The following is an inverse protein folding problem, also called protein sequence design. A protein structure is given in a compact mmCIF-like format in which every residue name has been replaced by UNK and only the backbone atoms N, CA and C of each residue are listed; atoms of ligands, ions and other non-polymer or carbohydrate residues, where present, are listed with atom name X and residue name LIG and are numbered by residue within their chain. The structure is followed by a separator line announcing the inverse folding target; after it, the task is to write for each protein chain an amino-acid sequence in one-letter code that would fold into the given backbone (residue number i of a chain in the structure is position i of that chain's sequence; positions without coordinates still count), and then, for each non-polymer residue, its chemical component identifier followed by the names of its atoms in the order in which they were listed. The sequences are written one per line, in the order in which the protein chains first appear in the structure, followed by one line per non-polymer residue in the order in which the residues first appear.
data_IF_137616530925
#
_entry.id   IF_137616530925
#
_cell.length_a   1.000
_cell.length_b   1.000
_cell.length_c   1.000
_cell.angle_alpha   90.00
_cell.angle_beta   90.00
_cell.angle_gamma   90.00
#
_symmetry.space_group_name_H-M   'P 1'
#
loop_
_entity.id
_entity.type
_entity.pdbx_description
1 polymer ?
#
# COMPACT_ATOMS: atom_id res chain seq x y z
N UNK A 1 -11.28 12.16 -7.18
CA UNK A 1 -11.25 10.86 -6.04
C UNK A 1 -10.03 10.35 -5.77
N UNK A 2 -9.73 10.21 -4.31
CA UNK A 2 -8.51 9.77 -3.99
C UNK A 2 -8.26 8.71 -4.61
N UNK A 3 -6.61 7.97 -4.28
CA UNK A 3 -6.70 6.87 -4.83
C UNK A 3 -7.53 5.55 -3.92
N UNK A 4 -7.56 4.02 -4.45
CA UNK A 4 -8.52 3.56 -4.01
C UNK A 4 -7.36 1.74 -3.82
N UNK A 5 -7.22 1.06 -3.10
CA UNK A 5 -6.29 -0.13 -2.60
C UNK A 5 -7.63 -1.14 -2.52
N UNK A 6 -7.49 -1.53 -2.91
CA UNK A 6 -8.67 -2.73 -2.58
C UNK A 6 -7.65 -4.24 -1.88
N UNK A 7 -7.30 -4.26 -0.64
CA UNK A 7 -6.28 -5.00 0.43
C UNK A 7 -6.71 -6.53 -0.41
N UNK A 8 -8.09 -7.16 -0.20
CA UNK A 8 -8.37 -8.42 -0.51
C UNK A 8 -8.29 -9.04 -2.04
N UNK A 9 -7.82 -7.93 -3.01
CA UNK A 9 -7.18 -8.25 -4.37
C UNK A 9 -6.14 -7.91 -4.66
N UNK A 10 -5.53 -6.52 -3.91
CA UNK A 10 -4.63 -5.68 -4.55
C UNK A 10 -4.68 -4.90 -6.04
N UNK A 11 -6.35 -5.08 -5.92
CA UNK A 11 -6.57 -3.74 -7.03
C UNK A 11 -5.99 -2.34 -7.12
N UNK A 12 -5.53 -1.31 -7.21
CA UNK A 12 -5.33 -0.14 -7.43
C UNK A 12 -6.14 0.50 -8.28
N UNK A 13 -6.90 1.71 -8.08
CA UNK A 13 -7.62 2.39 -8.89
C UNK A 13 -7.18 3.89 -8.79
N UNK A 14 -7.10 4.68 -9.54
CA UNK A 14 -6.36 5.83 -9.43
C UNK A 14 -7.50 6.74 -9.19
N UNK A 15 -7.37 8.21 -9.39
CA UNK A 15 -8.03 9.20 -8.77
C UNK A 15 -9.55 9.28 -9.61
N UNK A 16 -8.89 8.87 -11.07
CA UNK A 16 -9.90 8.89 -12.83
C UNK A 16 -10.80 7.84 -12.60
N UNK A 17 -10.96 6.91 -11.50
CA UNK A 17 -11.49 5.77 -11.28
C UNK A 17 -11.16 4.41 -12.35
N UNK A 18 -9.76 4.92 -13.28
CA UNK A 18 -9.42 3.71 -13.74
C UNK A 18 -8.86 2.83 -12.76
N UNK A 19 -9.01 1.52 -13.25
CA UNK A 19 -8.01 0.31 -12.48
C UNK A 19 -6.66 0.58 -13.01
N UNK A 20 -5.41 0.57 -12.33
CA UNK A 20 -4.43 0.77 -13.02
C UNK A 20 -2.93 -0.28 -12.41
N UNK A 21 -3.80 -1.22 -11.31
CA UNK A 21 -3.30 -2.48 -11.02
C UNK A 21 -3.94 -3.52 -10.58
N UNK A 22 -3.76 -4.56 -10.30
CA UNK A 22 -4.36 -5.58 -10.09
C UNK A 22 -3.35 -6.80 -9.57
N UNK A 23 -2.42 -6.07 -9.82
CA UNK A 23 -1.30 -7.67 -9.40
C UNK A 23 -0.49 -6.79 -8.18
N UNK A 24 -1.08 -6.06 -7.35
CA UNK A 24 -0.63 -5.64 -6.02
C UNK A 24 -0.98 -7.14 -4.53
N UNK A 25 0.06 -6.23 -3.78
CA UNK A 25 -0.26 -6.89 -2.70
C UNK A 25 0.27 -6.39 -1.04
N UNK A 26 -0.94 -6.78 -0.28
CA UNK A 26 -0.10 -6.40 1.38
C UNK A 26 -0.55 -7.54 2.43
N UNK A 27 0.42 -7.55 3.33
CA UNK A 27 1.02 -8.63 3.97
C UNK A 27 1.71 -9.46 3.57
N UNK A 28 1.66 -10.88 4.03
CA UNK A 28 2.89 -12.25 4.24
C UNK A 28 2.02 -13.14 4.46
N UNK A 29 2.20 -14.39 3.64
CA UNK A 29 1.56 -15.74 4.67
C UNK A 29 0.14 -15.93 4.22
N UNK A 30 -0.15 -16.27 5.42
CA UNK A 30 -1.60 -16.32 5.45
C UNK A 30 -2.67 -14.72 5.53
N UNK A 31 -1.45 -13.79 5.88
CA UNK A 31 -1.66 -12.64 6.35
C UNK A 31 -2.03 -11.67 4.73
N UNK A 32 -1.35 -12.71 3.50
CA UNK A 32 -1.47 -11.77 2.27
C UNK A 32 -3.29 -11.89 1.87
N UNK A 33 -3.17 -9.99 1.01
CA UNK A 33 -4.38 -10.05 1.01
C UNK A 33 -5.80 -10.37 1.63
N UNK A 34 -5.46 -10.59 2.99
CA UNK A 34 -6.48 -10.95 4.10
C UNK A 34 -6.96 -10.15 5.00
N UNK A 35 -7.90 -9.00 4.81
CA UNK A 35 -8.42 -8.56 5.78
C UNK A 35 -8.59 -9.18 7.14
N UNK A 36 -9.38 -9.86 7.21
CA UNK A 36 -9.50 -10.37 8.57
C UNK A 36 -8.36 -10.51 9.33
N UNK A 37 -7.39 -10.56 8.86
CA UNK A 37 -5.72 -10.43 9.93
C UNK A 37 -5.61 -9.05 9.57
N UNK A 38 -5.76 -7.77 9.46
CA UNK A 38 -5.35 -6.74 8.74
C UNK A 38 -4.82 -6.13 10.66
N UNK A 39 -5.50 -6.84 11.68
CA UNK A 39 -4.66 -6.42 13.02
C UNK A 39 -3.43 -6.96 12.96
N UNK A 40 -3.10 -7.98 12.44
CA UNK A 40 -1.85 -8.95 12.90
C UNK A 40 -0.25 -8.50 12.30
N UNK A 41 0.12 -8.02 13.53
CA UNK A 41 1.90 -7.36 13.65
C UNK A 41 2.35 -8.00 12.75
N UNK A 42 3.13 -7.49 11.38
CA UNK A 42 4.09 -7.96 10.43
C UNK A 42 3.53 -9.07 9.56
N UNK A 43 2.34 -9.34 10.05
CA UNK A 43 1.30 -10.51 8.94
C UNK A 43 0.77 -10.56 8.24
N UNK A 44 -0.90 -9.45 8.72
CA UNK A 44 -1.37 -8.63 8.21
C UNK A 44 -1.61 -7.71 7.01
N UNK A 45 -2.46 -7.51 6.01
CA UNK A 45 -2.30 -6.25 5.05
C UNK A 45 -2.24 -4.94 5.91
N UNK A 46 -1.69 -4.16 5.23
CA UNK A 46 -2.21 -2.69 5.32
C UNK A 46 -3.70 -2.63 6.78
N UNK A 47 -3.94 -1.99 7.50
CA UNK A 47 -5.58 -1.88 7.75
C UNK A 47 -6.05 -1.13 6.81
N UNK A 48 -7.34 -1.19 6.87
CA UNK A 48 -8.33 -0.31 6.12
C UNK A 48 -8.72 0.77 7.03
N UNK A 49 -8.47 2.20 6.00
CA UNK A 49 -8.72 3.18 6.02
C UNK A 49 -8.28 4.02 5.47
N UNK A 50 -7.85 5.81 5.77
CA UNK A 50 -7.76 6.62 5.01
C UNK A 50 -6.04 7.00 5.04
N UNK A 51 -4.99 7.35 4.41
CA UNK A 51 -3.74 7.75 4.26
C UNK A 51 -3.30 8.67 3.69
N UNK A 52 -2.27 9.27 3.92
CA UNK A 52 -1.62 10.19 3.19
C UNK A 52 -0.52 9.81 2.46
N UNK A 53 -0.61 9.47 1.28
CA UNK A 53 0.53 9.42 0.34
C UNK A 53 2.10 10.48 0.94
N UNK A 54 2.93 10.19 1.04
CA UNK A 54 4.04 11.27 1.28
C UNK A 54 5.00 10.73 0.01
N UNK A 55 5.66 11.92 -0.52
CA UNK A 55 6.51 12.02 -1.55
C UNK A 55 7.29 10.75 -1.96
N UNK A 56 7.91 10.46 -2.84
CA UNK A 56 8.40 9.46 -2.91
C UNK A 56 10.32 9.26 -2.93
N UNK A 57 10.55 8.31 -2.04
CA UNK A 57 12.26 8.85 -1.74
C UNK A 57 13.22 6.97 -2.23
N UNK A 58 14.41 7.12 -2.49
CA UNK A 58 15.19 5.99 -2.42
C UNK A 58 15.33 5.20 -1.13
N UNK A 59 14.91 4.06 -0.89
CA UNK A 59 15.30 3.55 0.35
C UNK A 59 16.03 2.21 -0.22
N UNK A 60 17.51 1.78 1.00
CA UNK A 60 18.53 0.81 0.45
C UNK A 60 17.60 -0.07 0.66
N UNK A 61 16.35 -0.78 2.13
CA UNK A 61 15.26 -1.62 1.84
C UNK A 61 14.95 -2.22 0.69
N UNK A 62 13.93 -1.19 0.66
CA UNK A 62 12.71 -1.21 -0.45
C UNK A 62 12.90 -0.97 -1.43
N UNK A 63 13.97 -0.21 -2.28
CA UNK A 63 14.59 0.37 -3.37
C UNK A 63 13.66 1.74 -4.01
N UNK A 64 13.77 1.69 -5.20
CA UNK A 64 13.62 3.21 -5.60
C UNK A 64 12.01 3.62 -5.76
N UNK A 65 11.09 4.58 -5.54
CA UNK A 65 9.75 5.11 -5.35
C UNK A 65 9.50 4.42 -4.64
N UNK A 66 10.37 4.49 -3.04
CA UNK A 66 9.37 4.07 -2.11
C UNK A 66 8.71 5.19 -1.31
N UNK A 67 7.05 5.54 -1.19
CA UNK A 67 6.24 5.97 -0.64
C UNK A 67 5.80 5.63 1.02
N UNK A 68 5.70 6.39 1.98
CA UNK A 68 5.31 6.51 2.97
C UNK A 68 3.94 6.69 3.51
N UNK A 69 3.52 5.94 4.25
CA UNK A 69 1.78 6.12 4.30
C UNK A 69 1.54 6.57 5.63
N UNK A 70 1.57 7.61 5.89
CA UNK A 70 0.34 8.35 7.26
C UNK A 70 -0.84 8.14 7.10
N UNK A 71 -1.27 7.40 8.32
CA UNK A 71 -2.51 7.39 8.55
C UNK A 71 -3.43 8.66 9.19
N UNK A 72 -4.48 9.19 8.32
CA UNK A 72 -5.16 10.09 8.59
C UNK A 72 -6.08 10.07 9.67
N UNK A 73 -6.34 10.85 10.48
CA UNK A 73 -7.61 11.22 11.17
C UNK A 73 -8.81 10.19 11.74
N UNK A 74 -8.75 8.90 12.13
CA UNK A 74 -10.05 8.12 12.13
C UNK A 74 -9.82 7.10 11.07
N UNK A 75 -8.46 6.47 11.18
CA UNK A 75 -8.07 5.70 10.56
C UNK A 75 -7.17 4.45 11.93
N UNK A 76 -8.00 3.38 12.23
CA UNK A 76 -7.12 2.69 13.39
C UNK A 76 -6.67 1.80 12.71
N UNK A 77 -4.85 2.12 13.59
CA UNK A 77 -3.45 1.25 12.73
C UNK A 77 -3.66 -0.32 13.71
N UNK A 78 -4.59 -0.49 14.66
CA UNK A 78 -4.03 -1.33 15.59
C UNK A 78 -2.73 -1.22 16.51
N UNK A 79 -2.25 -0.31 16.69
CA UNK A 79 -0.85 0.15 17.05
C UNK A 79 0.26 0.02 15.79
N UNK A 80 -0.08 -0.20 14.85
CA UNK A 80 0.78 -0.85 13.60
C UNK A 80 1.14 0.77 13.25
N UNK A 81 2.35 0.79 12.44
CA UNK A 81 3.14 1.98 12.04
C UNK A 81 4.04 1.72 10.71
N UNK A 82 4.51 2.61 9.90
CA UNK A 82 5.27 2.29 9.28
C UNK A 82 5.34 1.64 7.63
N UNK A 83 4.17 1.94 7.62
CA UNK A 83 3.45 1.13 6.41
C UNK A 83 3.76 2.17 5.08
N UNK A 84 4.08 1.46 4.13
CA UNK A 84 4.53 1.68 2.43
C UNK A 84 3.85 1.85 1.68
N UNK A 85 4.40 2.37 0.18
CA UNK A 85 4.11 1.54 -1.48
C UNK A 85 5.43 1.47 -1.71
N UNK A 86 5.89 0.34 -2.11
CA UNK A 86 6.70 0.20 -2.42
C UNK A 86 7.21 -1.81 -3.35
N UNK A 87 8.29 -1.33 -4.12
CA UNK A 87 8.45 -2.32 -5.37
C UNK A 87 8.63 -3.75 -3.88
N UNK A 88 8.24 -5.10 -5.15
CA UNK A 88 8.28 -6.30 -4.71
C UNK A 88 10.06 -7.56 -4.75
N UNK A 89 10.34 -7.89 -3.84
CA UNK A 89 11.34 -8.60 -4.04
C UNK A 89 11.00 -10.13 -4.99
N UNK A 90 12.54 -10.54 -5.29
CA UNK A 90 12.26 -11.93 -6.06
C UNK A 90 11.37 -12.70 -5.41
N UNK A 91 11.08 -12.64 -4.33
CA UNK A 91 10.84 -13.80 -3.30
C UNK A 91 9.55 -14.00 -3.53
N UNK A 92 8.28 -12.76 -3.86
CA UNK A 92 7.22 -12.43 -3.67
C UNK A 92 7.03 -12.26 -1.80
N UNK A 93 8.15 -12.18 -0.99
CA UNK A 93 7.15 -11.90 0.38
C UNK A 93 8.15 -10.48 0.73
N UNK A 94 7.63 -9.62 -0.13
CA UNK A 94 8.57 -7.74 0.49
C UNK A 94 7.46 -7.61 1.54
N UNK A 95 6.29 -7.79 1.79
CA UNK A 95 5.25 -7.14 2.61
C UNK A 95 5.18 -7.61 3.70
N UNK A 96 5.28 -6.84 5.12
CA UNK A 96 4.58 -7.53 6.28
C UNK A 96 3.21 -6.48 6.90
N UNK A 97 3.12 -5.87 5.60
CA UNK A 97 1.52 -4.79 5.83
C UNK A 97 1.88 -3.58 4.68
N UNK A 98 2.85 -3.49 4.01
CA UNK A 98 3.21 -2.67 3.50
C UNK A 98 2.60 -3.22 1.75
N UNK A 99 1.85 -2.50 0.86
CA UNK A 99 1.38 -2.14 -0.02
C UNK A 99 2.85 -2.46 -1.23
N UNK A 100 2.44 -3.42 -2.03
CA UNK A 100 3.57 -3.85 -3.13
C UNK A 100 2.61 -3.61 -4.34
N UNK A 101 3.50 -2.80 -5.03
CA UNK A 101 3.38 -2.55 -6.66
C UNK A 101 4.29 -2.39 -7.39
N UNK A 102 4.13 -2.79 -8.60
CA UNK A 102 5.36 -2.48 -10.37
C UNK A 102 5.07 -0.95 -10.16
N UNK A 103 6.60 -0.93 -10.37
CA UNK A 103 7.46 0.23 -10.78
C UNK A 103 6.69 2.05 -11.21
N UNK A 104 6.20 1.59 -12.43
CA UNK A 104 5.79 2.40 -13.34
C UNK A 104 4.06 2.37 -12.64
N UNK A 105 3.71 1.85 -12.06
CA UNK A 105 2.18 2.15 -10.99
C UNK A 105 2.94 3.04 -9.75
N UNK A 106 3.66 2.96 -9.61
CA UNK A 106 4.36 3.57 -8.02
C UNK A 106 4.75 5.34 -9.12
N UNK A 107 5.30 5.25 -9.78
CA UNK A 107 5.48 6.64 -10.41
C UNK A 107 4.76 7.09 -10.68
N UNK A 108 3.29 6.55 -11.33
CA UNK A 108 2.18 7.14 -11.83
C UNK A 108 1.22 7.73 -10.31
N UNK A 109 1.82 7.52 -9.49
CA UNK A 109 1.45 7.65 -8.03
C UNK A 109 2.51 8.51 -7.37
N UNK A 110 3.46 8.78 -7.91
CA UNK A 110 4.71 10.05 -7.67
C UNK A 110 3.93 11.11 -8.60
N UNK A 111 3.54 11.00 -9.66
CA UNK A 111 3.74 11.85 -10.63
C UNK A 111 1.98 13.12 -10.03
N UNK A 112 0.99 11.77 -9.62
CA UNK A 112 -0.50 12.30 -9.12
C UNK A 112 -0.36 13.59 -8.40
N UNK A 113 -0.55 14.29 -8.73
CA UNK A 113 -1.24 15.73 -7.72
C UNK A 113 -1.96 15.28 -6.14
N UNK A 114 -2.84 14.09 -6.56
CA UNK A 114 -3.58 13.57 -5.78
C UNK A 114 -2.43 12.59 -4.51
N UNK A 115 -2.77 12.71 -3.29
CA UNK A 115 -2.08 12.43 -2.57
C UNK A 115 -3.03 11.41 -1.47
N UNK A 116 -4.21 11.53 -1.59
CA UNK A 116 -4.90 10.44 -0.60
C UNK A 116 -4.99 9.32 -1.07
N UNK A 117 -4.85 8.25 -0.05
CA UNK A 117 -5.51 6.83 -0.38
C UNK A 117 -6.15 6.15 0.63
N UNK A 118 -7.19 5.85 -0.07
CA UNK A 118 -8.08 5.10 0.74
C UNK A 118 -7.80 3.05 0.91
N UNK A 119 -8.07 2.98 1.92
CA UNK A 119 -7.90 0.90 1.59
C UNK A 119 -9.37 0.89 1.77
N UNK A 120 -9.60 -0.50 1.35
CA UNK A 120 -10.97 -1.45 1.71
C UNK A 120 -10.69 -2.78 1.63
#
# INVERSE_FOLDING_TARGET
MPWTYEQRTGTLTNPEGRVVASDGYSGAGQGRNNPAMEREPNVGPIPRGSYQIRGARHSVRTGPVSMDLSPNVGTSTFGRSAFLIHGDNSSHTASHGCIILRRDVREDINRSTDRELVVQ
#
